data_IF_954608113808
#
_entry.id   IF_954608113808
#
_cell.length_a   1.000
_cell.length_b   1.000
_cell.length_c   1.000
_cell.angle_alpha   90.00
_cell.angle_beta   90.00
_cell.angle_gamma   90.00
#
_symmetry.space_group_name_H-M   'P 1'
#
loop_
_entity.id
_entity.type
_entity.pdbx_description
1 polymer ?
#
# COMPACT_ATOMS: atom_id res chain seq x y z
N UNK A 1 16.83 15.59 6.85
CA UNK A 1 15.44 15.46 7.26
C UNK A 1 14.39 16.05 6.05
N UNK A 2 14.71 16.71 5.09
CA UNK A 2 14.00 17.39 4.15
C UNK A 2 14.11 16.01 2.58
N UNK A 3 15.21 15.77 2.35
CA UNK A 3 15.45 14.55 1.53
C UNK A 3 14.77 13.25 2.37
N UNK A 4 14.53 13.13 3.20
CA UNK A 4 14.16 11.68 3.98
C UNK A 4 12.77 12.10 3.55
N UNK A 5 11.59 13.12 4.02
CA UNK A 5 10.62 13.37 3.72
C UNK A 5 9.93 13.56 2.03
N UNK A 6 10.88 13.72 1.60
CA UNK A 6 10.56 13.89 -0.30
C UNK A 6 10.74 12.22 -0.73
N UNK A 7 11.70 11.87 -0.16
CA UNK A 7 11.78 10.29 -0.70
C UNK A 7 10.17 9.38 -0.34
N UNK A 8 10.24 9.43 1.11
CA UNK A 8 8.90 8.45 1.92
C UNK A 8 8.01 9.49 1.03
N UNK A 9 7.52 10.37 0.64
CA UNK A 9 6.36 10.90 -0.37
C UNK A 9 6.56 10.53 -1.54
N UNK A 10 7.83 10.61 -2.36
CA UNK A 10 7.29 9.74 -3.75
C UNK A 10 6.96 7.96 -3.50
N UNK A 11 7.46 7.49 -2.29
CA UNK A 11 7.24 6.32 -2.15
C UNK A 11 5.76 5.80 -1.90
N UNK A 12 5.15 7.24 -1.12
CA UNK A 12 3.49 7.20 -1.13
C UNK A 12 3.02 7.32 -2.14
N UNK A 13 3.56 7.76 -2.99
CA UNK A 13 2.30 8.66 -4.63
C UNK A 13 2.40 6.99 -4.81
N UNK A 14 4.28 6.06 -5.02
CA UNK A 14 3.83 4.40 -6.05
C UNK A 14 2.93 3.83 -5.30
N UNK A 15 2.82 3.86 -3.51
CA UNK A 15 2.03 3.01 -3.35
C UNK A 15 0.09 3.24 -3.12
N UNK A 16 0.27 4.71 -3.13
CA UNK A 16 -1.09 4.71 -3.70
C UNK A 16 -1.68 4.26 -4.42
N UNK A 17 -0.98 4.57 -6.11
CA UNK A 17 -1.37 4.44 -7.37
C UNK A 17 -1.69 2.87 -7.75
N UNK A 18 -0.21 2.04 -6.96
CA UNK A 18 -0.36 0.61 -7.01
C UNK A 18 -1.27 0.10 -5.96
N UNK A 19 -1.46 0.53 -5.11
CA UNK A 19 -2.75 -0.33 -4.27
C UNK A 19 -4.33 0.15 -4.91
N UNK A 20 -4.25 1.18 -5.60
CA UNK A 20 -5.48 1.16 -5.69
C UNK A 20 -5.45 0.93 -7.53
N UNK A 21 -4.71 0.49 -8.11
CA UNK A 21 -4.52 -0.36 -9.41
C UNK A 21 -5.25 -1.78 -9.06
N UNK A 22 -4.30 -2.52 -7.91
CA UNK A 22 -4.57 -3.82 -7.52
C UNK A 22 -5.67 -4.02 -7.08
N UNK A 23 -6.52 -2.86 -6.14
CA UNK A 23 -8.02 -3.19 -5.55
C UNK A 23 -9.19 -3.23 -6.75
N UNK A 24 -8.36 -2.58 -7.66
CA UNK A 24 -9.85 -2.36 -8.93
C UNK A 24 -9.88 -3.32 -10.01
N UNK A 25 -8.21 -3.41 -9.95
CA UNK A 25 -7.85 -5.29 -11.09
C UNK A 25 -8.39 -6.31 -10.48
N UNK A 26 -8.24 -6.09 -9.19
CA UNK A 26 -8.79 -7.45 -8.69
C UNK A 26 -10.61 -7.68 -8.15
N UNK A 27 -10.82 -6.30 -8.55
CA UNK A 27 -12.56 -6.82 -8.34
C UNK A 27 -13.19 -6.59 -9.23
N UNK A 28 -13.89 -8.24 -9.33
CA UNK A 28 -14.70 -8.54 -10.65
C UNK A 28 -15.29 -7.84 -11.18
N UNK A 29 -16.13 -6.88 -10.72
CA UNK A 29 -16.85 -5.74 -10.98
C UNK A 29 -16.76 -5.02 -11.82
N UNK A 30 -15.56 -4.46 -11.48
CA UNK A 30 -14.66 -3.30 -12.34
C UNK A 30 -14.34 -4.04 -13.68
N UNK A 31 -13.99 -5.76 -13.30
CA UNK A 31 -13.13 -6.02 -14.61
C UNK A 31 -14.61 -6.54 -15.68
N UNK A 32 -15.64 -6.84 -15.25
CA UNK A 32 -16.55 -7.48 -16.18
C UNK A 32 -17.56 -6.46 -17.10
N UNK A 33 -16.80 -5.82 -17.64
CA UNK A 33 -17.30 -4.19 -18.31
C UNK A 33 -18.18 -4.38 -19.85
N UNK A 34 -19.17 -4.63 -19.94
CA UNK A 34 -20.23 -4.90 -21.44
C UNK A 34 -19.79 -4.03 -22.37
N UNK A 35 -18.46 -3.05 -22.51
CA UNK A 35 -18.06 -2.68 -23.60
C UNK A 35 -17.60 -3.35 -24.75
N UNK A 36 -18.02 -2.84 -25.50
CA UNK A 36 -17.76 -3.14 -27.12
C UNK A 36 -16.30 -2.40 -27.57
N UNK A 37 -16.37 -1.63 -26.85
CA UNK A 37 -15.01 -0.58 -26.99
C UNK A 37 -13.97 -0.93 -25.99
N UNK A 38 -12.95 -1.77 -26.21
CA UNK A 38 -11.77 -1.66 -25.74
C UNK A 38 -11.36 -0.32 -25.35
N UNK A 39 -11.09 0.66 -26.06
CA UNK A 39 -10.65 1.76 -25.70
C UNK A 39 -10.95 2.83 -24.47
N UNK A 40 -12.37 2.92 -24.85
CA UNK A 40 -13.16 3.67 -23.79
C UNK A 40 -13.05 2.75 -22.26
N UNK A 41 -13.16 1.01 -22.38
CA UNK A 41 -13.20 0.09 -21.56
C UNK A 41 -11.61 0.72 -20.55
N UNK A 42 -10.95 0.82 -21.08
CA UNK A 42 -8.95 1.33 -20.38
C UNK A 42 -9.16 2.41 -19.93
N UNK A 43 -9.92 3.21 -20.57
CA UNK A 43 -10.09 4.89 -20.49
C UNK A 43 -10.93 5.01 -19.08
N UNK A 44 -12.05 4.52 -18.74
CA UNK A 44 -12.79 4.06 -17.45
C UNK A 44 -12.26 3.57 -16.41
N UNK A 45 -11.57 2.27 -16.69
CA UNK A 45 -10.77 1.60 -15.89
C UNK A 45 -9.61 2.32 -15.41
N UNK A 46 -8.81 3.07 -16.10
CA UNK A 46 -7.73 4.22 -15.56
C UNK A 46 -8.52 5.51 -14.53
N UNK A 47 -9.36 5.84 -14.86
CA UNK A 47 -10.50 6.59 -14.28
C UNK A 47 -10.73 6.23 -12.98
N UNK A 48 -11.34 4.73 -13.33
CA UNK A 48 -11.54 4.37 -11.58
C UNK A 48 -10.57 4.20 -10.40
N UNK A 49 -9.48 3.75 -11.15
CA UNK A 49 -8.24 3.51 -10.43
C UNK A 49 -7.62 4.92 -9.70
N UNK A 50 -7.68 5.97 -10.82
CA UNK A 50 -7.60 7.07 -9.92
C UNK A 50 -7.99 7.67 -9.00
N UNK A 51 -9.12 7.63 -8.98
CA UNK A 51 -10.44 8.21 -8.16
C UNK A 51 -10.13 7.60 -6.95
N UNK A 52 -10.43 6.12 -7.05
CA UNK A 52 -10.15 5.43 -5.78
C UNK A 52 -8.73 5.66 -5.28
N UNK A 53 -7.52 5.74 -5.79
CA UNK A 53 -6.43 6.04 -5.34
C UNK A 53 -6.62 7.11 -4.50
N UNK A 54 -6.59 8.77 -5.15
CA UNK A 54 -6.60 9.49 -4.84
C UNK A 54 -7.73 9.78 -3.37
N UNK A 55 -9.12 9.46 -3.62
CA UNK A 55 -9.74 9.69 -2.68
C UNK A 55 -9.66 8.47 -1.14
N UNK A 56 -9.78 7.57 -1.49
CA UNK A 56 -9.62 6.51 -0.73
C UNK A 56 -8.40 6.25 0.15
N UNK A 57 -7.24 5.85 -1.09
CA UNK A 57 -6.22 5.51 -0.15
C UNK A 57 -4.97 6.38 0.25
N UNK A 58 -5.20 7.72 -0.91
CA UNK A 58 -3.86 8.85 -0.54
C UNK A 58 -4.13 9.54 0.87
N UNK A 59 -5.32 9.60 1.32
CA UNK A 59 -5.50 10.51 2.66
C UNK A 59 -5.09 9.41 3.77
N UNK A 60 -5.32 8.40 3.85
CA UNK A 60 -4.85 7.26 4.61
C UNK A 60 -3.40 7.02 4.76
N UNK A 61 -2.46 6.72 3.50
CA UNK A 61 -0.98 6.70 3.57
C UNK A 61 -0.19 8.12 3.59
N UNK A 62 -0.85 9.23 3.30
CA UNK A 62 -0.52 10.75 3.51
C UNK A 62 -0.69 10.81 4.94
N UNK A 63 -1.69 10.55 5.47
CA UNK A 63 -1.42 10.84 7.35
C UNK A 63 -1.63 10.32 8.21
N UNK A 64 -1.60 8.98 7.63
CA UNK A 64 -0.99 7.28 9.01
C UNK A 64 0.28 7.09 8.35
N UNK A 65 0.73 6.41 6.67
CA UNK A 65 2.02 5.85 6.77
C UNK A 65 3.13 6.72 6.69
N UNK A 66 3.31 8.02 6.02
CA UNK A 66 4.30 8.77 6.20
C UNK A 66 5.01 8.63 7.77
N UNK A 67 3.84 9.20 8.71
CA UNK A 67 4.35 9.69 9.98
C UNK A 67 4.81 8.03 10.72
N UNK A 68 3.96 7.34 10.15
CA UNK A 68 3.97 6.31 11.39
C UNK A 68 5.76 5.66 11.01
N UNK A 69 5.75 5.56 9.22
CA UNK A 69 7.39 5.08 8.60
C UNK A 69 8.40 6.23 8.93
N UNK A 70 8.34 6.97 9.53
CA UNK A 70 9.39 8.07 10.80
C UNK A 70 9.83 7.83 11.74
N UNK A 71 8.23 6.85 12.45
CA UNK A 71 8.44 6.84 14.04
C UNK A 71 9.17 5.08 13.56
N UNK A 72 9.11 4.26 12.98
CA UNK A 72 9.41 3.26 12.99
C UNK A 72 11.42 3.65 12.79
N UNK A 73 11.48 4.44 11.75
CA UNK A 73 12.97 4.43 11.57
C UNK A 73 13.86 5.45 12.97
N UNK A 74 12.95 6.25 13.61
CA UNK A 74 13.31 6.63 14.77
C UNK A 74 13.36 5.53 15.92
N UNK A 75 12.75 4.76 16.00
CA UNK A 75 12.73 3.18 16.98
C UNK A 75 13.96 2.28 16.61
N UNK A 76 14.04 2.10 15.26
CA UNK A 76 15.12 1.01 14.99
C UNK A 76 16.38 1.77 15.65
N UNK A 77 16.59 2.88 15.50
CA UNK A 77 18.52 3.34 15.76
C UNK A 77 18.67 2.54 17.03
N UNK A 78 17.79 2.48 17.90
CA UNK A 78 18.68 1.93 18.92
C UNK A 78 18.77 0.14 19.33
N UNK A 79 18.10 -1.01 17.78
CA UNK A 79 18.11 -1.65 18.22
C UNK A 79 19.71 -2.62 17.16
N UNK A 80 20.33 -3.49 17.70
CA UNK A 80 21.57 -4.45 16.56
C UNK A 80 21.01 -4.75 15.78
N UNK A 81 20.05 -5.66 15.15
CA UNK A 81 19.54 -6.02 14.16
C UNK A 81 18.66 -5.42 13.22
N UNK A 82 19.21 -3.84 12.83
CA UNK A 82 18.31 -2.81 12.28
C UNK A 82 16.94 -3.13 11.20
N UNK A 83 17.60 -4.22 10.11
CA UNK A 83 16.95 -4.40 9.06
C UNK A 83 16.09 -5.52 9.09
N UNK A 84 16.15 -6.64 9.96
CA UNK A 84 14.70 -7.03 9.68
C UNK A 84 13.67 -6.85 10.68
N UNK A 85 14.31 -6.01 11.82
CA UNK A 85 13.25 -5.45 12.79
C UNK A 85 12.39 -4.39 12.40
N UNK A 86 12.93 -3.48 11.42
CA UNK A 86 12.61 -2.90 10.51
C UNK A 86 10.89 -3.47 9.33
N UNK A 87 11.67 -4.25 8.71
CA UNK A 87 10.75 -4.90 7.75
C UNK A 87 9.56 -5.64 8.50
N UNK A 88 9.54 -6.06 10.02
CA UNK A 88 8.53 -6.59 10.47
C UNK A 88 7.35 -5.49 11.18
N UNK A 89 8.28 -4.24 11.23
CA UNK A 89 7.39 -3.58 11.76
C UNK A 89 6.91 -2.48 10.38
N UNK A 90 7.17 -2.37 9.35
CA UNK A 90 6.81 -1.59 8.28
C UNK A 90 5.54 -3.09 7.70
N UNK A 91 5.60 -3.81 8.11
CA UNK A 91 4.94 -5.47 7.42
C UNK A 91 3.47 -5.06 8.93
N UNK A 92 3.44 -5.12 9.80
CA UNK A 92 2.68 -5.19 10.96
C UNK A 92 1.90 -3.64 11.03
N UNK A 93 2.22 -2.48 10.75
CA UNK A 93 1.93 -1.31 10.37
C UNK A 93 1.13 -1.39 8.88
N UNK A 94 1.78 -1.65 7.82
CA UNK A 94 1.19 -2.19 6.94
C UNK A 94 -0.44 -2.98 6.99
N UNK A 95 -0.23 -3.82 7.33
CA UNK A 95 -1.28 -4.51 7.59
C UNK A 95 -2.60 -4.17 8.60
N UNK A 96 -1.93 -2.99 9.49
CA UNK A 96 -3.17 -2.38 9.79
C UNK A 96 -4.23 -0.76 9.62
N UNK A 97 -2.75 -0.50 8.13
CA UNK A 97 -3.72 0.60 7.51
C UNK A 97 -4.41 -0.03 6.70
N UNK A 98 -3.90 -1.37 6.45
CA UNK A 98 -5.24 -2.24 5.19
C UNK A 98 -6.42 -3.05 5.43
N UNK A 99 -6.04 -3.22 6.85
CA UNK A 99 -7.47 -3.65 7.67
C UNK A 99 -8.53 -2.43 7.86
N UNK A 100 -7.61 -1.11 8.12
CA UNK A 100 -8.58 0.23 8.30
C UNK A 100 -9.22 0.56 6.87
N UNK A 101 -8.33 0.57 5.81
CA UNK A 101 -8.83 1.11 4.46
C UNK A 101 -9.72 0.08 4.56
N UNK A 102 -9.66 -1.49 3.92
CA UNK A 102 -10.88 -2.26 3.59
C UNK A 102 -11.99 -2.39 4.92
N UNK A 103 -11.80 -2.04 6.14
CA UNK A 103 -12.97 -1.76 6.77
C UNK A 103 -13.87 -0.64 6.62
N UNK A 104 -13.23 0.68 6.25
CA UNK A 104 -13.77 1.57 5.89
C UNK A 104 -14.58 1.49 4.41
N UNK A 105 -13.69 0.82 3.62
CA UNK A 105 -14.58 0.50 2.46
C UNK A 105 -16.13 -0.48 2.73
N UNK A 106 -15.98 -1.39 3.72
CA UNK A 106 -17.04 -2.31 3.59
C UNK A 106 -16.78 -3.13 3.05
N UNK A 107 -15.36 -3.65 2.53
CA UNK A 107 -15.11 -4.85 1.77
C UNK A 107 -15.57 -6.05 2.43
N UNK A 108 -16.36 -6.63 1.54
CA UNK A 108 -16.29 -8.09 1.78
C UNK A 108 -14.56 -9.12 2.40
N UNK A 109 -13.94 -8.31 1.88
CA UNK A 109 -12.51 -9.31 2.19
C UNK A 109 -12.17 -9.53 3.36
N UNK A 110 -12.88 -9.01 4.58
CA UNK A 110 -12.76 -9.16 6.04
C UNK A 110 -13.59 -10.50 6.21
N UNK A 111 -14.59 -10.75 5.47
CA UNK A 111 -15.95 -11.56 5.95
C UNK A 111 -14.92 -12.95 6.47
N UNK A 112 -15.55 -13.57 6.94
CA UNK A 112 -15.23 -15.10 6.86
C UNK A 112 -15.54 -15.54 6.05
N UNK A 113 -16.35 -15.66 4.73
CA UNK A 113 -16.30 -16.19 3.86
C UNK A 113 -15.96 -16.20 2.98
N UNK A 114 -14.84 -15.05 2.98
CA UNK A 114 -13.95 -14.78 2.11
C UNK A 114 -12.28 -14.82 2.79
N UNK A 115 -12.08 -15.14 3.92
CA UNK A 115 -10.78 -15.70 4.73
C UNK A 115 -10.53 -17.54 4.24
N UNK A 116 -11.96 -17.76 4.06
CA UNK A 116 -11.68 -18.96 3.44
C UNK A 116 -11.39 -19.89 2.54
N UNK A 117 -11.61 -18.49 1.30
CA UNK A 117 -11.43 -18.69 -0.12
C UNK A 117 -10.20 -18.20 -0.60
N UNK A 118 -9.32 -19.06 -0.89
CA UNK A 118 -7.52 -19.08 -0.80
C UNK A 118 -7.17 -17.78 -1.91
N UNK A 119 -7.95 -17.18 -2.94
CA UNK A 119 -8.26 -16.42 -4.06
C UNK A 119 -8.22 -14.55 -2.91
N UNK A 120 -9.19 -14.60 -2.26
CA UNK A 120 -9.56 -14.10 -1.17
C UNK A 120 -8.62 -13.47 0.10
N UNK A 121 -7.97 -14.57 0.48
CA UNK A 121 -6.81 -14.80 1.29
C UNK A 121 -5.81 -14.05 0.64
N UNK A 122 -5.43 -14.51 -0.67
CA UNK A 122 -4.02 -13.96 -1.38
C UNK A 122 -4.39 -12.34 -1.72
N UNK A 123 -5.41 -12.29 -2.25
CA UNK A 123 -5.74 -10.97 -2.20
C UNK A 123 -5.36 -9.82 -1.25
N UNK A 124 -6.03 -10.23 0.07
CA UNK A 124 -5.83 -9.55 1.37
C UNK A 124 -4.20 -9.61 1.90
N UNK A 125 -3.68 -10.87 1.70
CA UNK A 125 -2.51 -10.55 1.82
C UNK A 125 -1.77 -9.68 1.12
N UNK A 126 -1.46 -9.66 -0.44
CA UNK A 126 -1.18 -8.30 -1.23
C UNK A 126 -1.44 -7.16 -1.23
N UNK A 127 -2.21 -6.86 -0.53
CA UNK A 127 -3.11 -5.50 0.06
C UNK A 127 -2.58 -5.33 1.69
N UNK A 128 -2.11 -5.81 2.11
CA UNK A 128 -1.98 -5.49 3.30
C UNK A 128 -0.02 -5.58 3.60
N UNK A 129 0.17 -6.42 2.66
CA UNK A 129 2.25 -6.41 2.91
C UNK A 129 2.41 -5.61 1.69
N UNK A 130 1.87 -4.85 0.42
CA UNK A 130 2.74 -4.23 -0.37
C UNK A 130 2.98 -2.85 0.43
N UNK A 131 2.31 -1.49 0.74
CA UNK A 131 2.38 -1.10 1.47
C UNK A 131 3.51 -1.31 2.20
N UNK A 132 4.19 -2.02 3.60
CA UNK A 132 4.69 -1.70 4.34
C UNK A 132 6.12 -2.18 3.37
N UNK A 133 6.23 -3.65 2.50
CA UNK A 133 7.53 -3.46 1.90
C UNK A 133 7.63 -2.76 0.99
N UNK A 134 7.20 -1.52 0.56
CA UNK A 134 7.45 -0.43 -0.07
C UNK A 134 8.31 0.48 0.63
N UNK A 135 7.83 0.70 1.65
CA UNK A 135 8.12 1.74 2.69
C UNK A 135 9.78 1.19 3.20
N UNK A 136 9.28 -0.12 3.45
CA UNK A 136 11.09 -0.73 4.18
C UNK A 136 11.89 -0.44 3.45
N UNK A 137 11.46 -1.22 1.73
CA UNK A 137 12.52 -1.32 0.66
C UNK A 137 12.98 0.18 0.28
N UNK A 138 12.18 1.42 0.23
CA UNK A 138 12.67 3.06 0.05
C UNK A 138 13.73 2.80 1.20
N UNK A 139 13.58 2.90 2.42
CA UNK A 139 14.44 2.84 4.08
C UNK A 139 15.66 2.22 3.45
N UNK A 140 15.67 1.29 3.02
CA UNK A 140 16.55 0.00 3.14
C UNK A 140 17.71 0.69 2.05
N UNK A 141 17.25 1.18 0.67
CA UNK A 141 17.80 2.05 -0.55
C UNK A 141 17.99 3.17 -0.16
N UNK A 142 17.32 4.07 0.68
CA UNK A 142 18.31 5.42 1.54
C UNK A 142 19.48 4.74 2.15
N UNK A 143 19.32 4.60 3.43
CA UNK A 143 20.22 4.00 4.51
C UNK A 143 21.42 3.14 3.67
N UNK A 144 21.60 2.25 2.54
CA UNK A 144 22.63 2.31 1.56
C UNK A 144 23.31 3.44 1.16
N UNK A 145 22.50 3.75 0.26
CA UNK A 145 22.98 5.19 -0.58
C UNK A 145 23.69 6.16 0.69
N UNK A 146 23.50 6.74 1.95
CA UNK A 146 23.95 7.05 2.92
C UNK A 146 25.11 6.95 3.30
N UNK A 147 25.28 5.80 3.26
CA UNK A 147 26.75 5.30 3.73
C UNK A 147 28.28 5.03 2.85
N UNK A 148 27.67 5.45 1.53
CA UNK A 148 28.38 5.32 0.37
C UNK A 148 29.11 6.70 -0.52
N UNK A 149 28.57 7.72 0.72
CA UNK A 149 29.36 9.15 0.42
C UNK A 149 29.77 9.51 2.25
#
# INVERSE_FOLDING_TARGET
MIHILKNKLLTSILVILNIGFIVSVMDSNATQGIHTNILFSLTSSIILVIVFSLIYIAPLIIVLGIPVSILIDRYIIRFKKKNIMSLFLHMFIGCIIAVIILSLLKSDLIAYKSLVNEFYLIKLLFICLYPGLNFWFVDLVITKGHKNK
#
